data_IF_817538762053
#
_entry.id   IF_817538762053
#
_cell.length_a   1.000
_cell.length_b   1.000
_cell.length_c   1.000
_cell.angle_alpha   90.00
_cell.angle_beta   90.00
_cell.angle_gamma   90.00
#
_symmetry.space_group_name_H-M   'P 1'
#
loop_
_entity.id
_entity.type
_entity.pdbx_description
1 polymer ?
#
# COMPACT_ATOMS: atom_id res chain seq x y z
N UNK A 1 -22.05 24.40 -2.28
CA UNK A 1 -21.06 25.04 -1.65
C UNK A 1 -19.70 23.63 -1.73
N UNK A 2 -18.66 24.42 -2.78
CA UNK A 2 -17.37 24.03 -2.94
C UNK A 2 -16.84 23.18 -1.69
N UNK A 3 -16.66 22.38 -1.01
CA UNK A 3 -15.63 22.04 -0.07
C UNK A 3 -14.64 21.99 -0.65
N UNK A 4 -13.87 23.21 0.06
CA UNK A 4 -11.66 23.39 0.06
C UNK A 4 -11.46 22.28 0.63
N UNK A 5 -10.51 21.78 -0.41
CA UNK A 5 -9.53 20.59 0.21
C UNK A 5 -8.46 21.08 -0.88
N UNK A 6 -7.80 22.19 -0.90
CA UNK A 6 -6.91 22.36 -1.89
C UNK A 6 -5.37 22.57 -1.52
N UNK A 7 -5.39 20.94 -1.37
CA UNK A 7 -3.54 21.31 -1.66
C UNK A 7 -3.51 21.52 -3.46
N UNK A 8 -4.06 22.83 -4.05
CA UNK A 8 -5.27 21.99 -5.22
C UNK A 8 -4.28 22.78 -6.88
N UNK A 9 -4.03 22.53 -7.31
CA UNK A 9 -3.70 23.23 -8.55
C UNK A 9 -4.79 24.06 -8.91
N UNK A 10 -5.56 24.39 -8.30
CA UNK A 10 -6.99 25.68 -8.38
C UNK A 10 -7.33 24.91 -9.68
N UNK A 11 -7.56 24.33 -10.39
CA UNK A 11 -8.34 23.95 -12.00
C UNK A 11 -6.83 24.52 -12.61
N UNK A 12 -5.79 24.58 -12.79
CA UNK A 12 -4.73 24.79 -13.57
C UNK A 12 -4.59 23.28 -13.81
N UNK A 13 -4.23 23.16 -15.20
CA UNK A 13 -3.70 21.84 -15.60
C UNK A 13 -2.16 21.79 -15.68
N UNK A 14 -1.46 23.04 -15.77
CA UNK A 14 -0.06 23.15 -15.37
C UNK A 14 0.94 22.60 -14.23
N UNK A 15 -0.07 23.20 -13.22
CA UNK A 15 -0.16 23.09 -11.94
C UNK A 15 -0.07 21.27 -11.35
N UNK A 16 -1.29 20.71 -12.08
CA UNK A 16 -1.24 19.63 -12.05
C UNK A 16 -0.42 18.70 -12.81
N UNK A 17 0.25 18.94 -13.59
CA UNK A 17 1.10 18.20 -14.05
C UNK A 17 2.18 18.54 -13.43
N UNK A 18 2.82 19.67 -13.29
CA UNK A 18 4.43 19.88 -12.15
C UNK A 18 4.06 19.18 -11.01
N UNK A 19 2.71 19.01 -9.93
CA UNK A 19 2.47 17.63 -9.11
C UNK A 19 2.56 16.53 -9.17
N UNK A 20 2.16 16.07 -10.12
CA UNK A 20 2.13 14.72 -10.63
C UNK A 20 3.79 14.28 -11.13
N UNK A 21 4.60 15.53 -11.76
CA UNK A 21 6.32 14.66 -11.62
C UNK A 21 7.04 14.79 -10.73
N UNK A 22 6.51 15.51 -9.63
CA UNK A 22 6.88 15.67 -8.11
C UNK A 22 6.55 14.72 -7.23
N UNK A 23 5.42 13.58 -7.64
CA UNK A 23 4.56 12.65 -6.45
C UNK A 23 3.90 13.17 -5.75
N UNK A 24 3.94 14.51 -5.83
CA UNK A 24 2.29 14.75 -4.62
C UNK A 24 1.60 14.57 -5.07
N UNK A 25 0.57 13.53 -3.82
CA UNK A 25 -0.35 13.10 -4.32
C UNK A 25 -1.52 13.85 -3.08
N UNK A 26 -3.02 13.67 -3.18
CA UNK A 26 -3.58 14.35 -2.75
C UNK A 26 -3.82 13.79 -1.37
N UNK A 27 -4.29 14.60 -0.08
CA UNK A 27 -4.17 14.37 1.20
C UNK A 27 -5.58 13.28 1.49
N UNK A 28 -6.13 13.75 0.66
CA UNK A 28 -7.32 13.03 1.19
C UNK A 28 -7.46 11.67 -0.08
N UNK A 29 -8.17 10.19 0.15
CA UNK A 29 -8.28 9.24 -0.19
C UNK A 29 -8.98 9.31 -1.32
N UNK A 30 -9.49 7.90 -2.32
CA UNK A 30 -10.64 8.10 -2.77
C UNK A 30 -11.80 7.74 -2.37
N UNK A 31 -12.38 7.09 -0.97
CA UNK A 31 -12.80 6.89 -0.61
C UNK A 31 -13.56 8.07 0.23
N UNK A 32 -12.78 9.01 0.59
CA UNK A 32 -13.18 10.70 0.80
C UNK A 32 -13.81 11.29 -0.04
N UNK A 33 -13.37 11.05 -1.26
CA UNK A 33 -13.99 12.05 -2.26
C UNK A 33 -14.99 11.90 -3.08
N UNK A 34 -15.48 10.37 -3.14
CA UNK A 34 -16.25 9.86 -3.63
C UNK A 34 -16.94 8.95 -2.88
N UNK A 35 -18.44 8.62 -3.28
CA UNK A 35 -19.43 8.03 -2.60
C UNK A 35 -19.63 6.69 -2.80
N UNK A 36 -18.84 5.84 -4.62
CA UNK A 36 -18.90 4.91 -5.22
C UNK A 36 -17.40 4.74 -5.86
N UNK A 37 -16.74 3.69 -6.34
CA UNK A 37 -15.47 3.56 -7.07
C UNK A 37 -16.03 3.91 -8.48
N UNK A 38 -15.19 4.93 -8.90
CA UNK A 38 -15.67 5.22 -10.71
C UNK A 38 -14.63 4.86 -11.62
N UNK A 39 -13.99 3.68 -11.26
CA UNK A 39 -12.89 2.63 -11.89
C UNK A 39 -12.91 1.53 -11.57
N UNK A 40 -12.58 0.39 -12.22
CA UNK A 40 -12.39 -1.06 -11.66
C UNK A 40 -11.36 -1.18 -11.08
N UNK A 41 -10.11 -0.25 -11.07
CA UNK A 41 -9.14 -0.01 -10.43
C UNK A 41 -9.11 0.19 -9.20
N UNK A 42 -10.43 1.08 -9.23
CA UNK A 42 -10.49 2.20 -7.53
C UNK A 42 -11.21 0.47 -6.92
N UNK A 43 -12.02 0.08 -7.31
CA UNK A 43 -12.96 -1.04 -6.60
C UNK A 43 -12.26 -2.35 -6.50
N UNK A 44 -10.84 -2.58 -6.39
CA UNK A 44 -9.74 -3.39 -5.88
C UNK A 44 -9.39 -3.01 -4.33
N UNK A 45 -9.06 -1.78 -4.39
CA UNK A 45 -9.24 -0.92 -3.05
C UNK A 45 -9.63 -0.39 -2.06
N UNK A 46 -11.39 -0.41 -2.68
CA UNK A 46 -11.95 0.76 -2.51
C UNK A 46 -12.64 -0.12 -0.70
N UNK A 47 -12.50 -0.89 -0.56
CA UNK A 47 -12.94 -1.51 0.98
C UNK A 47 -11.79 -1.75 1.66
N UNK A 48 -10.63 -1.59 1.53
CA UNK A 48 -9.32 -1.68 2.29
C UNK A 48 -9.28 -0.04 2.64
N UNK A 49 -9.21 -0.21 3.67
CA UNK A 49 -9.23 1.05 4.72
C UNK A 49 -7.69 0.93 5.19
N UNK A 50 -6.51 1.82 4.63
CA UNK A 50 -5.46 1.80 5.12
C UNK A 50 -5.28 1.65 6.92
N UNK A 51 -6.26 2.27 7.27
CA UNK A 51 -6.58 2.72 8.77
C UNK A 51 -6.26 1.28 9.81
N UNK A 52 -6.83 0.68 9.18
CA UNK A 52 -7.09 -0.87 10.35
C UNK A 52 -5.99 -1.54 10.51
N UNK A 53 -5.28 -0.55 11.83
CA UNK A 53 -4.09 -0.85 12.65
C UNK A 53 -5.00 -2.46 12.89
N UNK A 54 -3.96 -3.59 13.33
CA UNK A 54 -4.37 -5.00 13.23
C UNK A 54 -5.55 -5.01 15.28
N UNK A 55 -5.82 -3.63 15.70
CA UNK A 55 -6.52 -3.46 16.64
C UNK A 55 -8.63 -3.37 16.37
N UNK A 56 -8.26 -2.55 15.25
CA UNK A 56 -9.35 -2.40 14.21
C UNK A 56 -10.12 -3.25 13.27
N UNK A 57 -9.05 -4.30 12.75
CA UNK A 57 -9.73 -5.41 12.05
C UNK A 57 -11.28 -6.25 12.63
N UNK A 58 -11.88 -6.40 11.76
CA UNK A 58 -13.12 -7.27 12.54
C UNK A 58 -12.70 -8.63 13.31
N UNK A 59 -12.94 -8.42 14.06
CA UNK A 59 -12.67 -9.89 15.27
C UNK A 59 -12.76 -10.97 14.70
N UNK A 60 -13.84 -11.49 13.44
CA UNK A 60 -14.21 -12.08 12.90
C UNK A 60 -12.47 -12.69 12.11
N UNK A 61 -12.01 -11.59 10.95
CA UNK A 61 -11.09 -11.51 10.43
C UNK A 61 -9.85 -12.15 11.17
N UNK A 62 -9.77 -11.88 12.72
CA UNK A 62 -8.47 -11.61 13.08
C UNK A 62 -8.20 -13.26 13.20
N UNK A 63 -7.17 -13.82 13.14
CA UNK A 63 -6.50 -15.36 13.79
C UNK A 63 -5.21 -15.10 13.79
N UNK A 64 -4.88 -15.63 14.87
CA UNK A 64 -3.29 -15.64 15.33
C UNK A 64 -2.61 -16.35 14.13
N UNK A 65 -1.53 -15.45 14.09
CA UNK A 65 -0.68 -15.95 12.89
C UNK A 65 0.78 -16.24 13.45
N UNK A 66 1.46 -17.28 12.84
CA UNK A 66 2.76 -17.53 13.74
C UNK A 66 3.77 -17.79 12.04
N UNK A 67 4.46 -16.11 12.08
CA UNK A 67 5.31 -15.82 10.54
C UNK A 67 6.45 -16.58 11.16
N UNK A 68 6.84 -17.42 10.01
CA UNK A 68 7.77 -18.01 9.97
C UNK A 68 9.34 -16.96 10.23
N UNK A 69 9.73 -17.06 10.91
CA UNK A 69 11.11 -16.47 11.46
C UNK A 69 12.73 -17.17 10.94
N UNK A 70 12.83 -16.61 10.05
CA UNK A 70 14.16 -17.17 9.54
C UNK A 70 15.57 -16.83 10.45
N UNK A 71 15.93 -17.67 10.52
CA UNK A 71 17.02 -17.82 11.58
C UNK A 71 18.26 -17.17 10.78
N UNK A 72 19.44 -16.63 11.41
CA UNK A 72 20.84 -16.42 10.88
C UNK A 72 21.33 -17.43 9.70
N UNK A 73 21.04 -19.15 9.81
CA UNK A 73 21.37 -19.80 9.32
C UNK A 73 20.90 -20.22 8.35
N UNK A 74 19.20 -19.95 8.62
CA UNK A 74 18.04 -20.27 7.20
C UNK A 74 18.54 -18.90 5.95
N UNK A 75 18.92 -17.93 6.62
CA UNK A 75 19.35 -17.01 6.21
C UNK A 75 20.81 -17.11 4.89
N UNK A 76 21.30 -17.65 5.92
CA UNK A 76 22.60 -17.94 4.88
C UNK A 76 22.76 -18.69 4.49
N UNK A 77 22.06 -20.10 4.44
CA UNK A 77 21.59 -21.20 3.47
C UNK A 77 20.90 -20.57 2.78
N UNK A 78 20.04 -20.02 2.53
CA UNK A 78 19.15 -19.26 1.60
C UNK A 78 20.37 -18.24 0.71
N UNK A 79 20.61 -17.31 1.20
CA UNK A 79 22.01 -16.66 0.63
C UNK A 79 23.25 -17.56 -0.38
N UNK A 80 23.72 -18.57 0.26
CA UNK A 80 24.37 -19.26 -0.51
C UNK A 80 23.82 -19.97 -1.67
N UNK A 81 22.56 -20.80 -1.78
CA UNK A 81 21.99 -21.29 -2.51
C UNK A 81 21.77 -20.44 -4.19
N UNK A 82 21.39 -19.40 -3.72
CA UNK A 82 21.21 -18.18 -4.51
C UNK A 82 22.41 -17.94 -5.09
N UNK A 83 23.62 -17.38 -4.81
CA UNK A 83 25.00 -17.24 -5.09
C UNK A 83 26.05 -18.27 -5.65
N UNK A 84 25.64 -19.45 -5.23
CA UNK A 84 26.36 -20.72 -5.68
C UNK A 84 25.55 -21.96 -6.08
N UNK A 85 25.80 -22.12 -7.51
CA UNK A 85 25.04 -23.22 -8.01
C UNK A 85 25.09 -25.09 -7.46
N UNK A 86 26.48 -25.19 -6.89
CA UNK A 86 27.12 -26.65 -6.28
C UNK A 86 26.80 -26.27 -5.45
N UNK A 87 26.36 -25.12 -4.22
CA UNK A 87 26.45 -25.68 -2.60
C UNK A 87 25.07 -26.53 -2.04
N UNK A 88 25.85 -27.28 -1.31
CA UNK A 88 24.68 -28.42 -0.95
C UNK A 88 24.68 -28.46 0.21
N UNK A 89 23.91 -28.11 0.81
CA UNK A 89 23.34 -28.32 2.52
C UNK A 89 23.33 -29.91 3.09
N UNK A 90 24.28 -30.67 3.46
CA UNK A 90 24.78 -31.63 4.12
C UNK A 90 23.06 -32.87 3.58
#
# INVERSE_FOLDING_TARGET
>A
MYSSSNLEHHGSFNELKRLKIKHVRNVKGPTEMYLQPNTTSQELGWHYKEHFTMSQKPSWTYIERWPIIQNEMTRFVDHMKRNDRDFILF
#
